data_IF_852759216985
#
_entry.id   IF_852759216985
#
_cell.length_a   1.000
_cell.length_b   1.000
_cell.length_c   1.000
_cell.angle_alpha   90.00
_cell.angle_beta   90.00
_cell.angle_gamma   90.00
#
_symmetry.space_group_name_H-M   'P 1'
#
loop_
_entity.id
_entity.type
_entity.pdbx_description
1 polymer ?
#
# COMPACT_ATOMS: atom_id res chain seq x y z
N UNK A 1 -13.87 -17.97 7.12
CA UNK A 1 -13.06 -17.69 7.51
C UNK A 1 -12.69 -16.74 6.65
N UNK A 2 -11.86 -15.75 6.87
CA UNK A 2 -11.37 -14.34 6.07
C UNK A 2 -9.28 -14.91 6.29
N UNK A 3 -8.63 -14.33 5.74
CA UNK A 3 -6.94 -14.62 6.07
C UNK A 3 -6.46 -13.23 5.24
N UNK A 4 -5.94 -12.66 6.16
CA UNK A 4 -5.53 -11.00 5.97
C UNK A 4 -4.10 -11.44 6.09
N UNK A 5 -2.89 -10.79 5.31
CA UNK A 5 -1.80 -10.58 5.04
C UNK A 5 -1.48 -9.19 5.61
N UNK A 6 -0.43 -9.58 6.67
CA UNK A 6 -0.29 -8.51 7.29
C UNK A 6 1.71 -8.15 7.38
N UNK A 7 1.85 -7.29 7.09
CA UNK A 7 3.33 -7.00 7.12
C UNK A 7 4.02 -6.89 8.28
N UNK A 8 4.98 -7.79 8.75
CA UNK A 8 5.89 -8.10 9.91
C UNK A 8 7.00 -8.30 9.97
N UNK A 9 7.65 -6.84 10.21
CA UNK A 9 9.48 -6.57 9.62
C UNK A 9 9.47 -7.08 8.27
N UNK A 10 10.35 -8.02 8.73
CA UNK A 10 10.53 -8.65 6.83
C UNK A 10 10.11 -9.89 6.38
N UNK A 11 9.07 -10.13 7.16
CA UNK A 11 7.76 -11.69 6.72
C UNK A 11 6.34 -10.97 6.92
N UNK A 12 5.80 -11.89 6.08
CA UNK A 12 4.27 -11.19 6.35
C UNK A 12 3.42 -12.77 7.24
N UNK A 13 2.62 -11.98 7.88
CA UNK A 13 1.39 -13.15 9.09
C UNK A 13 0.60 -13.08 8.45
N UNK A 14 0.09 -14.88 8.36
CA UNK A 14 -1.47 -14.67 8.13
C UNK A 14 -2.28 -13.94 9.27
N UNK A 15 -3.24 -13.53 9.43
CA UNK A 15 -4.06 -13.60 10.09
C UNK A 15 -5.43 -13.77 9.87
N UNK A 16 -5.59 -14.85 10.82
CA UNK A 16 -7.54 -15.85 10.10
C UNK A 16 -8.46 -15.31 10.99
N UNK A 17 -9.51 -14.54 10.27
CA UNK A 17 -10.39 -13.87 11.29
C UNK A 17 -11.73 -15.13 10.93
N UNK A 18 -12.74 -15.59 11.68
CA UNK A 18 -14.08 -15.77 11.68
C UNK A 18 -14.53 -14.75 11.02
N UNK A 19 -15.77 -15.26 10.25
CA UNK A 19 -16.23 -14.10 9.19
C UNK A 19 -16.81 -13.48 9.88
N UNK A 20 -17.78 -13.86 10.86
CA UNK A 20 -18.78 -13.33 12.03
C UNK A 20 -18.15 -11.78 12.60
N UNK A 21 -17.06 -11.78 12.73
CA UNK A 21 -15.91 -11.04 13.75
C UNK A 21 -15.41 -9.91 12.57
N UNK A 22 -15.22 -10.45 11.17
CA UNK A 22 -14.77 -9.50 10.06
C UNK A 22 -15.85 -8.27 9.57
N UNK A 23 -15.08 -8.17 10.00
CA UNK A 23 -16.50 -6.27 9.23
C UNK A 23 -15.85 -5.65 8.14
N UNK A 24 -14.86 -5.35 7.75
CA UNK A 24 -14.21 -5.09 6.63
C UNK A 24 -12.43 -5.14 6.55
N UNK A 25 -11.74 -4.93 5.67
CA UNK A 25 -10.41 -3.99 5.37
C UNK A 25 -10.46 -2.67 5.11
N UNK A 26 -9.35 -1.97 5.39
CA UNK A 26 -9.30 -0.80 5.35
C UNK A 26 -7.42 -0.48 4.33
N UNK A 27 -7.75 -0.33 3.17
CA UNK A 27 -6.52 -0.60 2.56
C UNK A 27 -6.42 0.60 1.65
N UNK A 28 -5.20 1.46 1.22
CA UNK A 28 -5.01 2.29 0.69
C UNK A 28 -5.28 2.18 -0.75
N UNK A 29 -6.17 3.43 -1.33
CA UNK A 29 -6.29 3.46 -3.00
C UNK A 29 -5.35 3.48 -3.35
N UNK A 30 -4.85 2.45 -4.10
CA UNK A 30 -3.10 2.03 -4.29
C UNK A 30 -3.94 3.25 -5.92
N UNK A 31 -2.84 4.15 -5.72
CA UNK A 31 -2.40 4.92 -6.95
C UNK A 31 -1.18 3.77 -7.83
N UNK A 32 -1.53 4.11 -9.04
CA UNK A 32 -0.20 3.46 -9.85
C UNK A 32 0.66 4.24 -9.81
N UNK A 33 2.08 3.82 -9.64
CA UNK A 33 3.02 4.21 -9.42
C UNK A 33 3.42 4.91 -10.51
N UNK A 34 4.31 5.72 -11.06
CA UNK A 34 4.43 6.76 -12.37
C UNK A 34 5.52 5.76 -12.91
N UNK A 35 5.53 5.57 -14.25
CA UNK A 35 5.76 4.54 -15.44
C UNK A 35 7.50 4.61 -15.51
N UNK A 36 7.96 6.25 -15.14
CA UNK A 36 9.38 6.49 -15.03
C UNK A 36 9.70 7.38 -13.85
N UNK A 37 9.85 6.45 -12.19
CA UNK A 37 10.60 7.45 -11.19
C UNK A 37 11.20 8.47 -11.38
N UNK A 38 12.48 8.60 -12.13
CA UNK A 38 13.17 8.98 -12.53
C UNK A 38 12.83 10.67 -13.16
N UNK A 39 12.15 10.61 -13.90
CA UNK A 39 11.83 11.89 -14.61
C UNK A 39 10.65 12.52 -13.90
N UNK A 40 10.23 11.92 -13.21
CA UNK A 40 9.20 12.24 -12.17
C UNK A 40 10.00 13.14 -11.06
N UNK A 41 10.91 12.13 -10.35
CA UNK A 41 12.20 13.15 -9.80
C UNK A 41 12.75 14.39 -10.33
N UNK A 42 13.13 14.29 -11.89
CA UNK A 42 13.68 15.67 -12.36
C UNK A 42 12.68 16.37 -12.38
N UNK A 43 11.74 15.92 -12.62
CA UNK A 43 10.57 17.56 -13.39
C UNK A 43 9.96 17.88 -11.83
N UNK A 44 10.20 17.29 -10.56
CA UNK A 44 9.52 17.69 -9.51
C UNK A 44 11.05 18.91 -8.92
N UNK A 45 12.13 18.51 -9.00
CA UNK A 45 13.55 19.46 -9.16
C UNK A 45 13.29 21.01 -9.76
N UNK A 46 12.63 20.63 -11.17
CA UNK A 46 12.35 21.50 -12.01
C UNK A 46 11.16 22.88 -11.53
N UNK A 47 10.61 22.09 -11.24
CA UNK A 47 9.47 22.74 -10.95
C UNK A 47 9.11 22.80 -9.60
N UNK A 48 10.08 23.30 -8.89
CA UNK A 48 9.43 23.81 -7.56
C UNK A 48 8.09 23.85 -6.83
N UNK A 49 7.19 23.20 -5.95
CA UNK A 49 6.11 24.06 -5.71
C UNK A 49 6.62 24.44 -4.27
N UNK A 50 6.92 26.50 -4.46
CA UNK A 50 7.03 27.18 -3.53
C UNK A 50 6.44 28.97 -3.98
#
# INVERSE_FOLDING_TARGET
MVDVWLPYGKSEVCARIPARNFLGSIEPKEQAGVPDARAEIERALREPIG
#
